data_IF_274045406054
#
_entry.id   IF_274045406054
#
_cell.length_a   1.000
_cell.length_b   1.000
_cell.length_c   1.000
_cell.angle_alpha   90.00
_cell.angle_beta   90.00
_cell.angle_gamma   90.00
#
_symmetry.space_group_name_H-M   'P 1'
#
loop_
_entity.id
_entity.type
_entity.pdbx_description
1 polymer ?
#
# COMPACT_ATOMS: atom_id res chain seq x y z
N UNK A 1 29.77 -58.02 -2.59
CA UNK A 1 29.36 -56.60 -3.08
C UNK A 1 27.87 -56.51 -2.68
N UNK A 2 27.71 -56.15 -1.31
CA UNK A 2 25.76 -55.98 -1.71
C UNK A 2 25.89 -54.31 -1.95
N UNK A 3 25.15 -53.95 -2.50
CA UNK A 3 24.90 -52.82 -3.11
C UNK A 3 23.76 -52.17 -1.65
N UNK A 4 24.08 -51.09 -1.34
CA UNK A 4 23.36 -50.09 -0.22
C UNK A 4 22.83 -48.88 -1.08
N UNK A 5 21.79 -49.40 -1.23
CA UNK A 5 20.66 -48.09 -1.99
C UNK A 5 20.35 -47.64 -0.66
N UNK A 6 20.40 -46.07 -0.97
CA UNK A 6 20.37 -45.09 0.09
C UNK A 6 18.67 -44.63 0.02
N UNK A 7 18.03 -44.94 0.52
CA UNK A 7 16.96 -44.14 0.53
C UNK A 7 16.57 -43.21 0.88
N UNK A 8 17.24 -42.04 -0.17
CA UNK A 8 16.78 -40.37 0.00
C UNK A 8 15.41 -39.96 0.53
N UNK A 9 14.98 -40.18 1.52
CA UNK A 9 13.72 -39.25 2.37
C UNK A 9 13.63 -38.09 1.62
N UNK A 10 12.64 -37.84 1.26
CA UNK A 10 11.86 -36.38 0.82
C UNK A 10 12.18 -35.87 1.68
N UNK A 11 12.64 -34.13 1.57
CA UNK A 11 12.50 -32.95 2.47
C UNK A 11 11.27 -32.82 2.37
N UNK A 12 11.23 -32.95 3.92
CA UNK A 12 9.81 -32.42 4.66
C UNK A 12 9.41 -30.80 4.14
N UNK A 13 8.47 -31.12 3.62
CA UNK A 13 7.60 -29.82 3.19
C UNK A 13 7.14 -29.47 4.60
N UNK A 14 8.00 -27.75 4.42
CA UNK A 14 7.82 -26.84 5.48
C UNK A 14 6.13 -26.47 5.54
N UNK A 15 5.37 -26.94 6.25
CA UNK A 15 4.05 -26.49 6.32
C UNK A 15 4.12 -24.54 6.00
N UNK A 16 3.81 -23.69 5.32
CA UNK A 16 3.96 -22.68 5.96
C UNK A 16 2.58 -22.19 6.14
N UNK A 17 2.80 -21.43 7.10
CA UNK A 17 1.36 -21.29 8.06
C UNK A 17 1.09 -20.17 7.02
N UNK A 18 0.01 -19.94 7.16
CA UNK A 18 -1.11 -19.06 5.85
C UNK A 18 -0.96 -17.50 6.73
N UNK A 19 -0.20 -17.01 6.05
CA UNK A 19 0.22 -15.37 5.69
C UNK A 19 -1.35 -14.76 5.82
N UNK A 20 -1.56 -14.20 7.31
CA UNK A 20 -2.88 -13.54 7.29
C UNK A 20 -3.25 -12.48 6.23
N UNK A 21 -4.27 -12.71 4.90
CA UNK A 21 -4.36 -12.08 4.14
C UNK A 21 -5.26 -10.48 5.07
N UNK A 22 -4.18 -9.35 4.26
CA UNK A 22 -5.28 -8.21 5.04
C UNK A 22 -6.03 -8.06 4.69
N UNK A 23 -6.78 -7.00 6.11
CA UNK A 23 -8.17 -6.92 5.69
C UNK A 23 -8.72 -5.98 4.43
N UNK A 24 -9.77 -6.05 3.69
CA UNK A 24 -9.93 -5.84 2.42
C UNK A 24 -10.29 -3.83 2.95
N UNK A 25 -10.95 -3.50 4.06
CA UNK A 25 -11.09 -2.15 4.36
C UNK A 25 -9.69 -1.74 4.71
N UNK A 26 -9.18 -2.61 5.72
CA UNK A 26 -7.26 -1.59 5.73
C UNK A 26 -6.84 -1.40 4.38
N UNK A 27 -6.68 -2.45 3.79
CA UNK A 27 -6.09 -2.23 1.88
C UNK A 27 -6.21 -1.13 1.57
N UNK A 28 -7.85 -1.03 1.56
CA UNK A 28 -8.79 0.50 0.91
C UNK A 28 -8.74 1.46 1.43
N UNK A 29 -8.53 1.96 3.17
CA UNK A 29 -7.98 3.12 3.31
C UNK A 29 -6.43 3.28 3.29
N UNK A 30 -5.53 2.12 3.29
CA UNK A 30 -4.25 2.84 2.63
C UNK A 30 -3.87 2.81 1.38
N UNK A 31 -4.61 2.54 0.50
CA UNK A 31 -4.52 3.22 -0.63
C UNK A 31 -4.97 4.16 -1.29
N UNK A 32 -6.07 4.78 -0.40
CA UNK A 32 -6.95 5.78 -0.59
C UNK A 32 -5.72 6.80 0.19
N UNK A 33 -5.09 6.52 1.29
CA UNK A 33 -4.02 7.43 1.64
C UNK A 33 -3.13 7.87 1.14
N UNK A 34 -2.23 6.41 0.31
CA UNK A 34 -1.35 6.65 -0.88
C UNK A 34 -1.74 7.44 -1.98
N UNK A 35 -3.02 7.68 -1.87
CA UNK A 35 -3.77 8.75 -3.77
C UNK A 35 -3.44 9.53 -2.98
N UNK A 36 -3.93 10.01 -1.72
CA UNK A 36 -4.28 11.19 -1.11
C UNK A 36 -2.69 12.25 -1.36
N UNK A 37 -2.08 11.47 -0.83
CA UNK A 37 -0.35 12.00 -0.47
C UNK A 37 0.07 12.58 -1.82
N UNK A 38 0.32 11.26 -2.67
CA UNK A 38 0.12 11.50 -4.11
C UNK A 38 -0.38 13.09 -4.41
N UNK A 39 -1.66 13.39 -4.21
CA UNK A 39 -2.64 14.51 -4.88
C UNK A 39 -1.79 15.96 -3.68
N UNK A 40 -1.51 15.50 -2.40
CA UNK A 40 -1.22 16.58 -1.97
C UNK A 40 0.38 17.38 -2.35
N UNK A 41 0.92 16.30 -2.56
CA UNK A 41 1.88 16.27 -3.33
C UNK A 41 2.38 17.56 -4.84
N UNK A 42 1.59 16.69 -5.49
CA UNK A 42 1.31 17.96 -7.23
C UNK A 42 0.54 18.97 -6.28
N UNK A 43 -0.17 18.91 -5.75
CA UNK A 43 -1.04 20.85 -5.32
C UNK A 43 0.45 21.05 -4.48
N UNK A 44 0.99 20.56 -4.01
CA UNK A 44 1.98 21.81 -3.34
C UNK A 44 3.08 21.85 -4.42
N UNK A 45 3.47 20.94 -5.28
CA UNK A 45 4.62 21.20 -6.52
C UNK A 45 4.17 22.18 -7.24
N UNK A 46 2.74 22.33 -7.80
CA UNK A 46 2.07 23.25 -8.07
C UNK A 46 1.59 24.87 -7.98
N UNK A 47 2.01 24.91 -6.71
CA UNK A 47 1.98 26.14 -6.20
C UNK A 47 3.52 26.81 -6.21
N UNK A 48 3.09 28.11 -7.14
CA UNK A 48 4.85 29.01 -7.26
C UNK A 48 4.69 29.75 -6.03
N UNK A 49 5.97 29.72 -5.56
CA UNK A 49 6.18 30.46 -4.33
C UNK A 49 6.73 31.69 -3.89
N UNK A 50 5.93 32.64 -5.17
CA UNK A 50 6.64 33.88 -5.54
C UNK A 50 7.83 34.71 -4.60
N UNK A 51 7.47 35.67 -4.51
CA UNK A 51 8.71 36.62 -3.59
C UNK A 51 8.78 36.43 -1.90
N UNK A 52 8.16 35.74 -1.70
CA UNK A 52 8.03 35.29 -0.23
C UNK A 52 8.02 33.49 0.06
N UNK A 53 9.47 33.60 -0.50
CA UNK A 53 10.04 32.03 -0.48
C UNK A 53 11.20 31.93 0.65
N UNK A 54 10.82 30.52 1.33
CA UNK A 54 11.84 30.44 2.55
C UNK A 54 13.19 29.90 1.65
N UNK A 55 13.14 29.96 0.38
CA UNK A 55 14.54 29.41 -0.25
C UNK A 55 14.83 27.98 -0.06
N UNK A 56 16.15 27.66 -0.31
CA UNK A 56 16.77 26.26 -0.20
C UNK A 56 16.10 25.35 0.89
N UNK A 57 15.76 26.39 2.14
CA UNK A 57 15.27 25.67 3.29
C UNK A 57 14.18 25.22 3.39
N UNK A 58 13.47 25.82 2.60
CA UNK A 58 12.05 25.32 2.38
C UNK A 58 11.86 24.68 1.24
N UNK A 59 12.81 24.07 0.60
CA UNK A 59 12.91 23.50 -1.18
C UNK A 59 13.64 21.89 -0.18
N UNK A 60 14.08 21.93 0.97
CA UNK A 60 14.38 20.67 1.55
C UNK A 60 13.55 19.89 2.40
N UNK A 61 12.50 20.56 2.72
CA UNK A 61 11.88 20.51 3.98
C UNK A 61 10.30 20.39 3.26
N UNK A 62 9.98 21.08 2.26
CA UNK A 62 8.07 21.07 1.77
C UNK A 62 7.80 19.22 1.24
N UNK A 63 8.99 18.48 1.20
CA UNK A 63 8.71 17.21 0.30
C UNK A 63 7.97 16.54 1.78
N UNK A 64 9.07 17.14 2.84
CA UNK A 64 8.61 15.95 3.78
C UNK A 64 7.55 16.66 4.66
N UNK A 65 7.00 17.56 4.35
CA UNK A 65 5.85 18.58 5.13
C UNK A 65 4.42 18.14 4.02
N UNK A 66 4.26 17.81 2.58
CA UNK A 66 3.53 16.83 1.93
C UNK A 66 3.48 15.85 2.16
N UNK A 67 4.14 15.02 2.45
CA UNK A 67 3.69 13.72 3.10
C UNK A 67 3.16 13.30 4.42
N UNK A 68 3.45 15.06 5.08
CA UNK A 68 2.81 14.21 6.51
C UNK A 68 1.66 15.14 6.42
N UNK A 69 1.59 16.28 6.12
CA UNK A 69 0.10 16.56 5.27
C UNK A 69 -0.64 15.62 4.60
N UNK A 70 -0.28 14.84 3.36
CA UNK A 70 -0.93 13.82 3.15
C UNK A 70 -1.77 12.92 4.09
N UNK A 71 -0.78 12.29 4.78
CA UNK A 71 -0.54 11.51 5.94
C UNK A 71 -1.99 11.65 6.94
N UNK A 72 -2.05 13.11 7.44
CA UNK A 72 -3.05 13.68 8.04
C UNK A 72 -4.28 13.66 7.65
N UNK A 73 -4.42 14.10 6.06
CA UNK A 73 -5.52 14.17 5.27
C UNK A 73 -6.68 12.88 5.11
N UNK A 74 -5.29 12.02 4.78
CA UNK A 74 -6.08 10.30 4.86
C UNK A 74 -6.66 9.72 6.34
N UNK A 75 -5.72 10.05 7.63
CA UNK A 75 -6.11 9.88 8.86
C UNK A 75 -7.52 10.35 9.21
N UNK A 76 -8.06 11.78 8.93
CA UNK A 76 -8.99 12.51 9.19
C UNK A 76 -10.27 12.30 8.42
N UNK A 77 -10.06 10.64 7.50
CA UNK A 77 -11.51 10.69 6.85
C UNK A 77 -10.99 10.56 5.70
N UNK A 78 -10.04 10.77 4.75
CA UNK A 78 -9.94 10.99 3.48
C UNK A 78 -10.37 12.09 2.48
N UNK A 79 -11.22 11.34 1.41
CA UNK A 79 -12.03 11.93 0.49
C UNK A 79 -13.29 10.95 0.03
N UNK A 80 -13.47 9.80 0.49
CA UNK A 80 -14.55 9.30 0.67
C UNK A 80 -13.99 8.09 -0.68
N UNK A 81 -12.57 7.72 -1.27
CA UNK A 81 -12.06 6.58 -2.39
C UNK A 81 -12.49 5.23 -1.55
N UNK A 82 -12.09 5.19 -0.17
CA UNK A 82 -11.79 3.81 -0.01
C UNK A 82 -13.24 3.15 0.03
N UNK A 83 -14.74 2.95 0.17
CA UNK A 83 -15.72 2.29 0.13
C UNK A 83 -15.78 2.15 -1.58
N UNK A 84 -15.46 2.97 -2.37
CA UNK A 84 -15.33 2.05 -4.12
C UNK A 84 -14.01 1.17 -4.01
N UNK A 85 -13.10 1.39 -3.51
CA UNK A 85 -11.85 0.69 -3.96
C UNK A 85 -12.16 -0.25 -3.12
N UNK A 86 -12.91 -0.74 -1.86
CA UNK A 86 -13.12 -1.92 -0.71
C UNK A 86 -14.15 -2.72 -1.74
N UNK A 87 -15.09 -1.70 -2.44
CA UNK A 87 -16.41 -2.47 -3.43
C UNK A 87 -15.34 -3.58 -4.45
N UNK A 88 -14.65 -2.52 -5.26
CA UNK A 88 -13.52 -3.12 -6.28
C UNK A 88 -12.89 -4.31 -5.58
N UNK A 89 -12.41 -4.53 -4.48
CA UNK A 89 -11.31 -5.32 -3.86
C UNK A 89 -11.96 -6.98 -3.54
N UNK A 90 -13.52 -6.07 -2.79
CA UNK A 90 -14.47 -7.79 -3.00
C UNK A 90 -14.92 -8.41 -4.22
N UNK A 91 -15.44 -7.42 -5.07
CA UNK A 91 -15.99 -8.08 -6.76
C UNK A 91 -14.93 -8.87 -7.28
N UNK A 92 -13.14 -8.66 -7.04
CA UNK A 92 -12.13 -9.28 -7.36
C UNK A 92 -12.18 -10.39 -6.93
N UNK A 93 -12.04 -10.65 -5.53
CA UNK A 93 -12.32 -11.91 -4.73
C UNK A 93 -13.71 -12.74 -5.64
N UNK A 94 -14.37 -12.10 -5.21
CA UNK A 94 -16.24 -12.55 -5.65
C UNK A 94 -15.60 -13.48 -7.03
N UNK A 95 -15.10 -12.77 -7.89
CA UNK A 95 -14.63 -13.61 -8.97
C UNK A 95 -13.42 -14.58 -9.13
N UNK A 96 -12.55 -14.84 -8.29
CA UNK A 96 -11.73 -16.15 -8.05
C UNK A 96 -11.81 -17.04 -6.88
N UNK A 97 -13.12 -17.15 -6.57
CA UNK A 97 -13.79 -18.73 -5.60
C UNK A 97 -14.55 -19.43 -6.32
N UNK A 98 -14.89 -19.53 -7.83
CA UNK A 98 -15.50 -20.38 -8.70
C UNK A 98 -15.24 -20.84 -9.41
N UNK A 99 -14.18 -21.32 -9.45
CA UNK A 99 -13.64 -22.16 -10.80
C UNK A 99 -13.12 -24.17 -10.86
N UNK A 100 -14.58 -24.38 -10.42
CA UNK A 100 -14.76 -25.84 -10.23
C UNK A 100 -15.53 -26.24 -11.57
#
# INVERSE_FOLDING_TARGET
>A
MADIASAMLPPAATAQMPRPTPDPASTAREFEAVFVGQMTKLMMEMVDTGDFSGGAGEEMFRGVLAEQMGNEIAKRGGIGLAPAVLDQIIRMQGGSGHGQ
#
